data_IF_295220526912
#
_entry.id   IF_295220526912
#
_cell.length_a   1.000
_cell.length_b   1.000
_cell.length_c   1.000
_cell.angle_alpha   90.00
_cell.angle_beta   90.00
_cell.angle_gamma   90.00
#
_symmetry.space_group_name_H-M   'P 1'
#
loop_
_entity.id
_entity.type
_entity.pdbx_description
1 polymer ?
#
# COMPACT_ATOMS: atom_id res chain seq x y z
N UNK A 1 18.35 4.17 -10.68
CA UNK A 1 16.80 3.70 -10.25
C UNK A 1 17.10 3.22 -8.96
N UNK A 2 16.38 3.46 -8.29
CA UNK A 2 16.10 2.95 -6.68
C UNK A 2 15.83 1.00 -6.51
N UNK A 3 16.55 0.50 -6.01
CA UNK A 3 16.03 -0.67 -5.72
C UNK A 3 14.74 -1.03 -5.42
N UNK A 4 14.54 -0.25 -4.02
CA UNK A 4 13.00 -0.28 -4.18
C UNK A 4 11.62 -0.25 -4.78
N UNK A 5 12.17 1.05 -6.24
CA UNK A 5 11.62 0.89 -7.25
C UNK A 5 11.39 0.08 -8.17
N UNK A 6 12.59 -0.56 -8.62
CA UNK A 6 12.38 -1.98 -9.34
C UNK A 6 11.63 -3.18 -8.99
N UNK A 7 11.40 -3.20 -7.37
CA UNK A 7 10.92 -4.52 -6.28
C UNK A 7 9.56 -4.12 -6.68
N UNK A 8 8.87 -2.86 -6.20
CA UNK A 8 7.42 -2.26 -6.49
C UNK A 8 7.26 -2.84 -7.88
N UNK A 9 7.96 -2.22 -9.14
CA UNK A 9 7.59 -2.95 -10.53
C UNK A 9 7.13 -4.44 -10.65
N UNK A 10 8.53 -4.72 -10.10
CA UNK A 10 8.18 -6.46 -10.48
C UNK A 10 6.94 -7.06 -9.74
N UNK A 11 6.31 -6.35 -8.12
CA UNK A 11 5.65 -7.11 -7.28
C UNK A 11 4.28 -6.66 -8.21
N UNK A 12 3.95 -5.48 -8.79
CA UNK A 12 2.83 -4.87 -8.92
C UNK A 12 2.25 -5.75 -10.54
N UNK A 13 3.29 -5.25 -11.28
CA UNK A 13 3.15 -6.78 -12.56
C UNK A 13 2.76 -7.94 -12.25
N UNK A 14 3.33 -8.41 -11.66
CA UNK A 14 3.02 -10.28 -10.96
C UNK A 14 1.74 -9.86 -10.49
N UNK A 15 0.93 -9.02 -10.03
CA UNK A 15 -0.41 -8.95 -8.83
C UNK A 15 -1.25 -8.72 -10.07
N UNK A 16 -1.00 -8.00 -10.65
CA UNK A 16 -1.52 -7.38 -12.16
C UNK A 16 -1.78 -8.35 -13.01
N UNK A 17 -0.72 -9.31 -13.62
CA UNK A 17 -1.02 -10.16 -14.26
C UNK A 17 -1.57 -11.48 -13.87
N UNK A 18 -1.68 -12.02 -12.78
CA UNK A 18 -2.34 -12.99 -11.86
C UNK A 18 -3.83 -12.38 -11.51
N UNK A 19 -3.93 -11.20 -12.09
CA UNK A 19 -5.32 -10.96 -11.11
C UNK A 19 -5.54 -10.42 -10.04
N UNK A 20 -4.74 -10.25 -9.18
CA UNK A 20 -5.00 -10.05 -8.25
C UNK A 20 -4.84 -8.80 -7.37
N UNK A 21 -6.21 -8.53 -7.07
CA UNK A 21 -6.57 -6.25 -6.47
C UNK A 21 -5.27 -6.15 -5.93
N UNK A 22 -4.40 -4.86 -5.99
CA UNK A 22 -3.80 -4.75 -5.09
C UNK A 22 -3.88 -3.08 -5.31
N UNK A 23 -3.44 -2.53 -3.50
CA UNK A 23 -3.16 -1.16 -3.67
C UNK A 23 -2.12 -0.93 -3.10
N UNK A 24 -1.45 -0.13 -3.72
CA UNK A 24 0.24 0.65 -2.50
C UNK A 24 -0.13 1.67 -1.43
N UNK A 25 0.43 1.53 -0.39
CA UNK A 25 0.06 2.53 0.60
C UNK A 25 1.39 2.88 1.03
N UNK A 26 1.03 2.82 2.52
CA UNK A 26 2.26 3.42 3.40
C UNK A 26 3.65 4.82 3.17
N UNK A 27 4.47 4.52 3.17
CA UNK A 27 5.58 5.18 3.17
C UNK A 27 5.62 5.41 1.63
N UNK A 28 5.93 4.49 0.98
CA UNK A 28 6.07 4.62 -0.69
C UNK A 28 4.89 5.17 -1.29
N UNK A 29 3.93 5.20 -0.75
CA UNK A 29 2.26 6.03 -1.25
C UNK A 29 3.14 7.45 -1.11
N UNK A 30 3.06 7.66 0.48
CA UNK A 30 3.72 9.29 0.99
C UNK A 30 4.42 9.84 0.21
N UNK A 31 5.75 8.80 -0.48
CA UNK A 31 6.85 9.66 -1.36
C UNK A 31 6.39 9.96 -2.63
N UNK A 32 5.62 9.69 -3.56
CA UNK A 32 4.97 9.84 -4.64
C UNK A 32 3.67 10.78 -4.25
N UNK A 33 3.12 11.30 -3.17
CA UNK A 33 2.27 12.46 -3.00
C UNK A 33 3.42 14.07 -1.99
N UNK A 34 4.22 13.53 -1.67
CA UNK A 34 5.05 15.03 -0.83
C UNK A 34 6.30 14.75 -1.14
N UNK A 35 6.98 15.28 -0.07
CA UNK A 35 8.64 15.39 -0.30
C UNK A 35 9.26 13.99 0.34
N UNK A 36 9.87 13.02 -0.66
CA UNK A 36 10.51 11.98 -0.96
C UNK A 36 11.08 12.00 0.46
N UNK A 37 11.23 10.52 1.21
CA UNK A 37 12.36 10.60 2.55
C UNK A 37 12.31 8.87 2.12
N UNK A 38 13.95 8.62 2.45
CA UNK A 38 14.44 7.44 2.78
C UNK A 38 13.15 6.32 3.47
N UNK A 39 12.82 4.90 2.70
CA UNK A 39 12.03 3.78 3.22
C UNK A 39 12.83 2.39 2.65
N UNK A 40 12.44 1.47 2.79
CA UNK A 40 12.89 0.20 2.39
C UNK A 40 11.82 -0.81 2.73
N UNK A 41 10.35 0.04 3.46
CA UNK A 41 9.63 -1.09 3.71
C UNK A 41 8.19 -0.74 1.89
N UNK A 42 7.93 -1.55 2.01
CA UNK A 42 6.34 -1.98 0.91
C UNK A 42 5.51 -2.15 1.29
N UNK A 43 4.59 -1.23 1.29
CA UNK A 43 3.38 -1.89 2.23
C UNK A 43 2.21 -2.01 0.83
N UNK A 44 1.70 -3.15 1.21
CA UNK A 44 0.58 -3.46 -0.57
C UNK A 44 -0.49 -4.30 0.19
N UNK A 45 -1.57 -3.31 0.38
CA UNK A 45 -3.07 -4.23 -0.02
C UNK A 45 -2.92 -4.60 -0.91
N UNK A 46 -3.73 -6.03 -0.15
CA UNK A 46 -4.34 -6.97 -1.69
C UNK A 46 -5.64 -7.81 -0.89
N UNK A 47 -6.32 -7.68 -2.00
CA UNK A 47 -7.44 -8.38 -2.05
C UNK A 47 -7.81 -9.61 -2.28
N UNK A 48 -7.62 -10.91 -1.25
CA UNK A 48 -6.74 -12.33 -1.75
C UNK A 48 -8.03 -12.96 -0.69
N UNK A 49 -8.19 -14.35 -1.35
CA UNK A 49 -8.90 -15.62 -0.79
C UNK A 49 -8.03 -16.64 -0.12
N UNK A 50 -8.54 -17.40 0.87
CA UNK A 50 -7.93 -18.55 1.27
C UNK A 50 -6.98 -19.33 0.40
N UNK A 51 -8.06 -19.59 -0.80
CA UNK A 51 -7.88 -20.66 -1.80
C UNK A 51 -6.67 -19.74 -2.78
N UNK A 52 -6.49 -18.94 -2.74
CA UNK A 52 -4.96 -18.19 -3.26
C UNK A 52 -3.35 -18.00 -2.80
N UNK A 53 -3.28 -18.81 -1.76
CA UNK A 53 -2.30 -19.44 -1.36
C UNK A 53 -0.97 -19.88 -2.43
N UNK A 54 -1.88 -20.88 -2.86
CA UNK A 54 -0.56 -21.75 -3.94
C UNK A 54 -0.15 -20.57 -4.87
N UNK A 55 -1.23 -20.03 -6.00
CA UNK A 55 -0.88 -18.62 -6.66
C UNK A 55 0.23 -17.69 -5.81
N UNK A 56 0.19 -17.49 -4.62
CA UNK A 56 0.54 -16.18 -4.05
C UNK A 56 2.27 -16.91 -3.98
N UNK A 57 2.11 -18.21 -3.34
CA UNK A 57 3.74 -18.65 -3.05
C UNK A 57 3.96 -18.99 -4.48
N UNK A 58 3.48 -19.32 -5.66
CA UNK A 58 3.70 -19.57 -6.95
C UNK A 58 4.31 -18.45 -7.86
N UNK A 59 3.58 -16.72 -7.54
CA UNK A 59 4.31 -15.83 -7.70
C UNK A 59 5.72 -15.28 -7.54
N UNK A 60 6.09 -15.81 -6.32
CA UNK A 60 7.18 -15.29 -5.62
C UNK A 60 8.27 -15.89 -5.17
N UNK A 61 7.87 -17.23 -4.88
CA UNK A 61 9.21 -18.50 -4.02
C UNK A 61 10.60 -18.42 -5.15
N UNK A 62 10.41 -17.53 -6.62
CA UNK A 62 12.04 -18.14 -7.18
C UNK A 62 12.49 -17.08 -6.81
N UNK A 63 12.64 -15.98 -6.57
CA UNK A 63 13.11 -14.86 -6.08
C UNK A 63 12.75 -13.97 -4.66
N UNK A 64 12.01 -14.48 -4.11
CA UNK A 64 11.62 -13.51 -2.44
C UNK A 64 11.57 -14.78 -1.49
N UNK A 65 11.73 -14.33 -0.37
CA UNK A 65 11.46 -15.71 1.02
C UNK A 65 10.01 -15.13 0.98
N UNK A 66 9.43 -16.35 1.23
CA UNK A 66 7.70 -16.18 1.45
C UNK A 66 7.89 -17.46 1.94
N UNK A 67 6.87 -17.47 3.82
CA UNK A 67 6.67 -18.60 4.51
C UNK A 67 5.11 -18.87 3.78
N UNK A 68 4.76 -19.92 3.32
CA UNK A 68 3.60 -20.46 3.70
C UNK A 68 2.78 -20.57 4.66
N UNK A 69 2.71 -21.25 5.72
CA UNK A 69 2.05 -21.08 7.20
C UNK A 69 1.64 -19.31 7.56
N UNK A 70 2.66 -18.56 7.35
CA UNK A 70 2.40 -17.24 7.45
C UNK A 70 1.69 -16.38 6.89
N UNK A 71 1.20 -16.61 5.16
CA UNK A 71 0.34 -16.68 4.81
C UNK A 71 -1.01 -17.19 4.66
N UNK A 72 -1.07 -18.54 5.20
CA UNK A 72 -2.37 -18.88 5.02
C UNK A 72 -3.13 -18.61 6.71
N UNK A 73 -2.40 -18.12 7.72
CA UNK A 73 -2.46 -17.49 9.41
C UNK A 73 -3.08 -16.14 8.49
N UNK A 74 -2.57 -15.37 7.99
CA UNK A 74 -2.38 -13.80 7.44
C UNK A 74 -4.21 -13.99 6.62
N UNK A 75 -3.68 -14.47 5.76
CA UNK A 75 -5.39 -14.73 4.72
C UNK A 75 -6.90 -15.08 5.51
N UNK A 76 -6.42 -15.56 6.98
CA UNK A 76 -7.44 -16.85 7.81
C UNK A 76 -7.94 -15.28 8.25
N UNK A 77 -7.24 -14.42 9.02
CA UNK A 77 -7.21 -13.57 10.22
C UNK A 77 -7.33 -11.91 9.21
N UNK A 78 -7.39 -11.76 8.34
CA UNK A 78 -6.98 -10.44 7.48
C UNK A 78 -5.81 -10.08 8.38
N UNK A 79 -4.84 -10.29 8.33
CA UNK A 79 -3.60 -9.97 8.63
C UNK A 79 -2.70 -9.21 7.99
N UNK A 80 -1.01 -9.55 8.17
CA UNK A 80 -0.27 -9.15 7.47
C UNK A 80 0.58 -10.10 7.32
N UNK A 81 1.22 -10.92 6.05
CA UNK A 81 2.41 -11.64 5.99
C UNK A 81 3.33 -10.54 5.22
N UNK A 82 4.77 -10.98 5.38
CA UNK A 82 5.87 -10.25 4.42
C UNK A 82 6.37 -11.26 3.30
N UNK A 83 7.06 -10.99 2.64
CA UNK A 83 7.99 -11.19 1.69
C UNK A 83 9.32 -10.40 1.70
N UNK A 84 10.62 -11.18 1.34
CA UNK A 84 11.30 -10.21 1.31
C UNK A 84 12.39 -10.95 -0.13
N UNK A 85 12.68 -9.75 -0.67
CA UNK A 85 13.73 -10.26 -2.06
C UNK A 85 15.31 -10.45 -1.42
N UNK A 86 15.03 -11.86 -2.30
CA UNK A 86 16.42 -12.39 -2.05
C UNK A 86 17.61 -11.65 -2.48
N UNK A 87 18.13 -10.53 -2.98
CA UNK A 87 19.15 -10.48 -3.36
C UNK A 87 19.35 -8.47 -3.05
N UNK A 88 17.79 -8.12 -2.83
CA UNK A 88 18.00 -6.61 -2.48
C UNK A 88 17.54 -6.47 -0.90
N UNK A 89 17.20 -7.48 -0.44
CA UNK A 89 16.85 -7.54 1.34
C UNK A 89 16.03 -6.67 1.73
N UNK A 90 14.97 -6.29 0.20
CA UNK A 90 13.81 -5.35 0.30
C UNK A 90 12.25 -6.18 0.94
N UNK A 91 11.95 -5.90 2.18
CA UNK A 91 11.00 -5.98 2.67
C UNK A 91 9.15 -5.52 2.08
N UNK A 92 8.25 -6.81 1.56
CA UNK A 92 7.19 -5.99 0.83
C UNK A 92 5.99 -6.49 2.61
N UNK A 93 5.12 -6.18 3.14
CA UNK A 93 4.20 -6.31 3.70
C UNK A 93 2.81 -5.92 2.95
N UNK A 94 2.76 -7.33 3.48
CA UNK A 94 0.78 -7.91 2.55
C UNK A 94 -0.05 -7.54 3.44
N UNK A 95 -0.31 -6.19 3.66
CA UNK A 95 -1.86 -6.01 4.17
C UNK A 95 -3.09 -6.98 3.56
N UNK A 96 -3.61 -7.84 4.27
CA UNK A 96 -4.83 -8.37 3.67
C UNK A 96 -5.85 -7.47 3.61
N UNK A 97 -7.05 -6.76 2.48
CA UNK A 97 -7.69 -5.71 2.84
C UNK A 97 -9.37 -6.26 4.31
N UNK A 98 -9.46 -5.80 4.53
CA UNK A 98 -10.17 -5.85 5.85
C UNK A 98 -11.50 -5.54 5.66
N UNK A 99 -12.78 -6.58 5.53
CA UNK A 99 -14.43 -6.06 5.23
C UNK A 99 -15.22 -5.19 6.53
N UNK A 100 -14.43 -3.70 6.52
CA UNK A 100 -14.97 -2.76 6.74
C UNK A 100 -15.41 -1.86 5.68
N UNK A 101 -16.28 -0.94 5.87
CA UNK A 101 -16.71 0.03 4.53
C UNK A 101 -15.76 1.18 4.29
N UNK A 102 -15.41 1.66 4.85
CA UNK A 102 -14.27 2.41 5.11
C UNK A 102 -12.88 1.41 3.97
N UNK A 103 -12.52 0.42 4.63
CA UNK A 103 -11.55 -0.08 4.08
C UNK A 103 -11.99 -0.61 2.27
N UNK A 104 -13.17 -0.95 2.14
CA UNK A 104 -13.80 -1.07 0.79
C UNK A 104 -13.57 -0.07 0.13
N UNK A 105 -14.47 1.03 0.60
CA UNK A 105 -14.51 2.59 0.00
C UNK A 105 -12.94 3.00 -0.80
N UNK A 106 -12.16 2.79 0.43
CA UNK A 106 -10.58 3.28 0.59
C UNK A 106 -9.82 2.29 -0.65
N UNK A 107 -10.30 1.33 -1.18
CA UNK A 107 -9.36 0.28 -1.87
C UNK A 107 -10.14 0.41 -3.32
N UNK A 108 -11.79 0.79 -3.28
CA UNK A 108 -12.54 1.20 -4.23
C UNK A 108 -11.89 2.45 -5.12
N UNK A 109 -11.49 3.74 -4.26
CA UNK A 109 -10.93 4.74 -4.64
C UNK A 109 -9.39 5.19 -5.41
N UNK A 110 -8.64 3.67 -4.99
CA UNK A 110 -7.59 3.89 -5.21
C UNK A 110 -7.52 4.12 -6.79
N UNK A 111 -6.34 4.76 -6.78
CA UNK A 111 -5.70 5.71 -8.11
C UNK A 111 -4.65 4.71 -9.09
N UNK A 112 -4.49 4.51 -10.43
CA UNK A 112 -3.84 4.04 -11.14
C UNK A 112 -2.35 5.06 -11.64
N UNK A 113 -1.55 5.19 -11.65
CA UNK A 113 -0.09 5.67 -11.07
C UNK A 113 0.55 5.17 -12.37
N UNK A 114 1.27 6.03 -13.40
CA UNK A 114 2.42 5.71 -14.33
C UNK A 114 3.15 6.17 -13.49
N UNK A 115 4.32 4.67 -13.10
CA UNK A 115 5.45 4.86 -12.62
C UNK A 115 6.57 4.38 -13.79
N UNK A 116 7.01 5.27 -14.49
CA UNK A 116 8.14 4.67 -15.58
C UNK A 116 7.59 3.47 -16.38
N UNK A 117 6.69 4.43 -16.89
CA UNK A 117 5.81 3.58 -18.09
C UNK A 117 5.19 2.04 -17.48
N UNK A 118 5.31 1.96 -15.70
CA UNK A 118 4.55 0.84 -15.18
C UNK A 118 3.10 1.45 -14.66
N UNK A 119 1.69 1.01 -14.98
CA UNK A 119 1.07 0.90 -14.12
C UNK A 119 0.31 0.87 -12.86
N UNK A 120 0.77 1.37 -12.20
CA UNK A 120 0.52 0.71 -10.15
C UNK A 120 -0.67 1.62 -9.66
N UNK A 121 -1.30 0.72 -9.03
CA UNK A 121 -2.51 0.91 -8.05
C UNK A 121 -1.85 1.56 -6.72
N UNK A 122 -2.43 2.73 -6.71
CA UNK A 122 -2.22 3.26 -5.57
C UNK A 122 -3.17 4.24 -4.23
N UNK A 123 -3.18 4.01 -3.36
CA UNK A 123 -4.28 4.78 -2.31
C UNK A 123 -4.64 5.96 -3.00
N UNK A 124 -5.32 6.35 -2.94
CA UNK A 124 -5.53 8.09 -2.97
C UNK A 124 -4.79 9.15 -1.82
N UNK A 125 -4.53 10.16 -2.02
CA UNK A 125 -3.73 10.73 -1.02
C UNK A 125 -5.14 11.53 0.47
N UNK A 126 -6.25 11.38 -0.42
CA UNK A 126 -7.09 11.40 0.82
C UNK A 126 -7.15 11.01 1.86
N UNK A 127 -7.04 9.14 1.34
CA UNK A 127 -7.32 8.13 1.77
C UNK A 127 -5.94 7.60 2.58
N UNK A 128 -4.97 8.12 2.00
CA UNK A 128 -3.55 7.84 2.51
C UNK A 128 -3.26 8.43 4.03
N UNK A 129 -3.69 10.11 4.18
CA UNK A 129 -3.91 11.11 5.31
C UNK A 129 -5.06 10.27 6.81
N UNK A 130 -6.39 9.80 6.05
CA UNK A 130 -6.93 9.14 7.05
C UNK A 130 -6.05 8.22 7.99
N UNK A 131 -5.90 7.17 6.38
CA UNK A 131 -4.99 5.87 7.33
C UNK A 131 -3.87 6.43 8.18
N UNK A 132 -3.03 7.34 7.93
CA UNK A 132 -1.91 7.84 8.88
C UNK A 132 -2.59 8.57 9.63
N UNK A 133 -3.67 9.11 9.96
CA UNK A 133 -3.86 10.03 11.20
C UNK A 133 -4.16 8.87 12.29
N UNK A 134 -5.17 7.95 11.97
CA UNK A 134 -5.93 6.52 12.62
C UNK A 134 -4.13 5.77 13.50
N UNK A 135 -3.26 5.44 12.68
CA UNK A 135 -2.20 4.70 13.00
C UNK A 135 -1.32 6.08 13.96
N UNK A 136 -1.62 7.23 13.48
CA UNK A 136 -0.80 8.12 14.49
C UNK A 136 -1.20 8.16 16.13
N UNK A 137 -2.93 7.88 16.10
CA UNK A 137 -3.46 8.07 17.01
C UNK A 137 -3.19 6.93 17.80
N UNK A 138 -3.13 5.36 17.17
CA UNK A 138 -2.62 4.03 18.43
C UNK A 138 -1.31 4.21 18.76
N UNK A 139 -0.46 5.28 17.84
CA UNK A 139 0.98 4.67 18.10
C UNK A 139 1.64 5.96 18.64
N UNK A 140 1.20 7.33 18.73
CA UNK A 140 1.24 9.22 18.99
C UNK A 140 2.94 8.86 18.18
N UNK A 141 3.05 8.79 16.81
CA UNK A 141 4.17 8.44 15.93
C UNK A 141 4.28 10.03 15.66
N UNK A 142 5.13 10.88 16.01
CA UNK A 142 5.52 12.10 14.96
C UNK A 142 5.58 11.80 13.28
N UNK A 143 6.47 10.74 12.96
CA UNK A 143 6.71 10.47 11.51
C UNK A 143 5.27 10.28 10.66
N UNK A 144 4.49 10.05 11.11
CA UNK A 144 2.77 9.27 10.46
C UNK A 144 2.55 11.23 10.53
N UNK A 145 2.72 11.98 11.20
CA UNK A 145 2.23 13.55 11.71
C UNK A 145 2.57 14.15 10.53
N UNK A 146 3.90 14.00 10.33
CA UNK A 146 4.73 14.49 9.47
C UNK A 146 4.69 14.20 8.67
N UNK A 147 4.45 13.18 7.86
CA UNK A 147 4.09 12.50 6.72
C UNK A 147 2.53 13.30 6.04
N UNK A 148 1.50 13.15 7.04
CA UNK A 148 0.14 14.05 6.90
C UNK A 148 0.46 15.28 6.70
N UNK A 149 1.35 16.30 7.35
CA UNK A 149 1.62 17.75 7.14
C UNK A 149 2.22 17.87 5.36
N UNK A 150 3.35 16.86 4.62
CA UNK A 150 3.72 17.21 3.46
C UNK A 150 2.57 16.42 2.92
N UNK A 151 2.14 15.73 2.17
CA UNK A 151 0.62 15.15 1.74
C UNK A 151 -0.14 16.23 1.79
N UNK A 152 -1.04 17.30 2.88
CA UNK A 152 -1.28 18.06 2.58
C UNK A 152 -1.26 19.43 2.27
N UNK A 153 0.11 19.51 2.35
CA UNK A 153 0.93 20.76 1.88
C UNK A 153 0.76 20.83 0.25
N UNK A 154 1.20 19.38 -0.41
CA UNK A 154 1.42 19.13 -1.72
C UNK A 154 -0.09 19.45 -2.76
N UNK A 155 -0.95 18.64 -1.70
CA UNK A 155 -2.44 19.01 -2.17
C UNK A 155 -2.99 20.31 -2.29
N UNK A 156 -2.57 21.16 -1.45
CA UNK A 156 -2.88 23.26 -1.04
C UNK A 156 -2.32 23.58 -2.76
N UNK A 157 -1.25 22.93 -3.31
CA UNK A 157 -0.52 23.27 -4.52
C UNK A 157 -1.42 23.04 -5.47
N UNK A 158 -2.00 21.91 -5.52
CA UNK A 158 -2.75 21.38 -6.84
C UNK A 158 -4.20 21.63 -6.51
N UNK A 159 -5.39 22.48 -7.28
CA UNK A 159 -6.59 22.49 -6.72
C UNK A 159 -7.31 20.94 -6.79
N UNK A 160 -8.01 21.16 -5.27
CA UNK A 160 -8.81 19.77 -4.86
C UNK A 160 -9.81 19.53 -5.68
N UNK A 161 -10.02 18.61 -6.29
CA UNK A 161 -11.41 18.19 -6.73
C UNK A 161 -12.58 18.43 -5.61
N UNK A 162 -13.10 19.49 -4.93
CA UNK A 162 -13.84 19.94 -3.94
C UNK A 162 -14.99 19.52 -3.49
N UNK A 163 -14.73 17.93 -3.00
CA UNK A 163 -16.50 17.63 -2.12
C UNK A 163 -16.30 16.80 -1.32
N UNK A 164 -15.20 16.24 -0.88
CA UNK A 164 -14.77 14.77 -0.46
C UNK A 164 -14.65 15.07 1.47
N UNK A 165 -13.94 15.96 1.44
CA UNK A 165 -13.45 16.66 3.16
C UNK A 165 -14.76 16.95 3.58
N UNK A 166 -15.21 17.78 3.25
CA UNK A 166 -16.30 18.55 4.14
C UNK A 166 -17.59 17.72 4.71
N UNK A 167 -17.73 16.42 4.50
CA UNK A 167 -18.64 15.66 4.94
C UNK A 167 -17.98 14.44 5.86
N UNK A 168 -16.25 14.64 5.91
CA UNK A 168 -15.91 13.73 6.47
C UNK A 168 -16.01 14.62 8.12
N UNK A 169 -15.44 15.36 8.01
CA UNK A 169 -15.07 16.31 9.26
C UNK A 169 -16.22 16.76 10.37
N UNK A 170 -17.71 16.68 9.86
CA UNK A 170 -19.28 17.06 10.50
C UNK A 170 -19.78 15.83 10.60
N UNK A 171 -19.07 14.93 11.45
CA UNK A 171 -19.68 13.83 12.81
C UNK A 171 -19.06 13.84 13.15
#
# INVERSE_FOLDING_TARGET
MSEELEILKIVSRRLKEAGIPYMITGSIAANFYAMPRMTRDIDIVIEVKTEDVDCLLALFKDDFYIDRDTVVEALSQRGIFNIIHNEYVIKIDFIVRKDSPYRELEFTRRREINVEGVGIWMVSPEDLILSKLVWAEDRLSEMQLGDVRNIKGKMTDTPPPTRVISKILRK
#
